data_IF_744236031716
#
_entry.id   IF_744236031716
#
_cell.length_a   1.000
_cell.length_b   1.000
_cell.length_c   1.000
_cell.angle_alpha   90.00
_cell.angle_beta   90.00
_cell.angle_gamma   90.00
#
_symmetry.space_group_name_H-M   'P 1'
#
loop_
_entity.id
_entity.type
_entity.pdbx_description
1 polymer ?
#
# COMPACT_ATOMS: atom_id res chain seq x y z
N UNK A 1 -35.98 -1.59 -9.17
CA UNK A 1 -35.67 -2.37 -9.20
C UNK A 1 -33.96 -2.00 -9.80
N UNK A 2 -34.26 -0.59 -9.90
CA UNK A 2 -32.61 0.10 -10.23
C UNK A 2 -31.82 0.76 -9.16
N UNK A 3 -31.86 0.56 -8.11
CA UNK A 3 -31.09 1.39 -7.06
C UNK A 3 -30.21 0.59 -6.33
N UNK A 4 -30.18 -1.26 -6.72
CA UNK A 4 -29.14 -2.01 -6.61
C UNK A 4 -27.90 -2.33 -7.57
N UNK A 5 -28.12 -1.92 -8.62
CA UNK A 5 -26.80 -2.14 -10.06
C UNK A 5 -25.93 -0.77 -9.29
N UNK A 6 -26.48 -0.09 -9.02
CA UNK A 6 -25.79 1.68 -8.89
C UNK A 6 -24.12 1.14 -7.59
N UNK A 7 -25.23 0.83 -7.08
CA UNK A 7 -24.31 0.46 -5.29
C UNK A 7 -23.17 -0.52 -5.71
N UNK A 8 -23.70 -1.56 -6.79
CA UNK A 8 -22.61 -2.95 -7.22
C UNK A 8 -21.47 -1.89 -7.94
N UNK A 9 -21.61 -1.19 -9.08
CA UNK A 9 -20.74 -0.90 -9.57
C UNK A 9 -19.97 0.21 -8.80
N UNK A 10 -20.16 0.92 -7.76
CA UNK A 10 -19.39 1.79 -7.05
C UNK A 10 -18.59 0.65 -6.34
N UNK A 11 -18.78 0.07 -5.96
CA UNK A 11 -18.30 -1.11 -5.16
C UNK A 11 -17.02 -1.62 -5.88
N UNK A 12 -17.43 -2.22 -6.93
CA UNK A 12 -16.48 -2.44 -8.21
C UNK A 12 -15.56 -1.24 -8.26
N UNK A 13 -16.11 -0.24 -8.42
CA UNK A 13 -14.72 0.66 -8.96
C UNK A 13 -14.13 0.97 -7.95
N UNK A 14 -14.58 0.92 -6.61
CA UNK A 14 -13.48 1.16 -5.27
C UNK A 14 -12.29 0.24 -5.44
N UNK A 15 -12.75 -0.95 -5.66
CA UNK A 15 -12.20 -2.35 -5.96
C UNK A 15 -10.79 -2.43 -7.10
N UNK A 16 -11.97 -2.02 -8.25
CA UNK A 16 -10.42 -1.49 -9.13
C UNK A 16 -9.07 -0.43 -8.98
N UNK A 17 -10.01 0.81 -7.99
CA UNK A 17 -9.36 1.87 -8.02
C UNK A 17 -7.97 1.29 -7.07
N UNK A 18 -8.56 0.44 -5.75
CA UNK A 18 -7.70 -0.20 -4.63
C UNK A 18 -6.40 -1.02 -5.26
N UNK A 19 -7.08 -2.10 -6.38
CA UNK A 19 -6.14 -2.78 -7.08
C UNK A 19 -5.12 -2.14 -7.96
N UNK A 20 -5.60 -1.30 -8.50
CA UNK A 20 -4.34 -0.30 -9.31
C UNK A 20 -3.65 0.39 -8.06
N UNK A 21 -3.70 1.16 -7.06
CA UNK A 21 -3.40 1.81 -6.77
C UNK A 21 -2.23 0.53 -5.61
N UNK A 22 -2.97 -0.65 -5.42
CA UNK A 22 -1.91 -1.82 -5.00
C UNK A 22 -0.64 -2.12 -5.86
N UNK A 23 -1.20 -2.29 -6.96
CA UNK A 23 -0.54 -2.49 -8.21
C UNK A 23 1.15 -1.57 -8.54
N UNK A 24 1.03 -0.25 -8.04
CA UNK A 24 1.59 1.24 -8.03
C UNK A 24 1.94 0.86 -6.68
N UNK A 25 1.74 0.65 -5.90
CA UNK A 25 2.26 -0.02 -4.15
C UNK A 25 3.65 -0.77 -3.82
N UNK A 26 3.79 -1.72 -4.72
CA UNK A 26 4.15 -2.47 -4.73
C UNK A 26 5.84 -2.43 -4.79
N UNK A 27 6.29 -1.30 -5.78
CA UNK A 27 7.60 -0.76 -5.64
C UNK A 27 7.96 0.21 -4.22
N UNK A 28 6.80 1.07 -3.71
CA UNK A 28 7.49 1.91 -2.73
C UNK A 28 6.84 0.72 -1.56
N UNK A 29 6.20 0.00 -1.00
CA UNK A 29 6.13 -0.75 0.17
C UNK A 29 7.26 -1.54 0.02
N UNK A 30 7.88 -2.51 -1.55
CA UNK A 30 8.83 -3.17 -1.07
C UNK A 30 10.51 -2.42 -1.00
N UNK A 31 10.70 -1.26 -1.29
CA UNK A 31 11.44 0.01 -0.97
C UNK A 31 11.44 0.30 0.54
N UNK A 32 10.33 0.40 1.05
CA UNK A 32 10.06 0.57 2.34
C UNK A 32 10.65 -0.79 3.34
N UNK A 33 10.37 -2.29 2.84
CA UNK A 33 10.19 -3.31 3.48
C UNK A 33 12.32 -3.36 3.09
N UNK A 34 12.68 -3.26 2.11
CA UNK A 34 14.46 -3.08 2.11
C UNK A 34 15.05 -2.43 2.82
N UNK A 35 14.50 -0.99 3.05
CA UNK A 35 14.80 -0.34 4.78
C UNK A 35 14.40 -0.57 5.43
N UNK A 36 13.80 -1.27 5.99
CA UNK A 36 13.67 -1.39 7.17
C UNK A 36 14.18 -3.06 7.54
N UNK A 37 14.76 -3.70 6.71
CA UNK A 37 15.68 -4.80 6.46
C UNK A 37 17.42 -4.28 6.95
N UNK A 38 17.36 -3.27 5.99
CA UNK A 38 18.81 -2.60 6.24
C UNK A 38 19.11 -1.80 7.24
N UNK A 39 18.31 -1.20 7.91
CA UNK A 39 18.55 -0.19 8.90
C UNK A 39 17.58 -0.52 10.38
N UNK A 40 16.33 -0.29 10.50
CA UNK A 40 15.71 -0.46 11.67
C UNK A 40 16.00 -2.15 12.58
N UNK A 41 15.41 -2.82 11.68
CA UNK A 41 15.92 -4.16 11.99
C UNK A 41 17.29 -4.91 12.01
N UNK A 42 18.26 -4.00 11.04
CA UNK A 42 19.62 -4.30 11.91
C UNK A 42 19.98 -4.04 12.96
N UNK A 43 19.76 -2.66 13.30
CA UNK A 43 19.41 -2.16 14.46
C UNK A 43 19.21 -2.71 15.64
N UNK A 44 17.92 -3.26 15.48
CA UNK A 44 17.78 -4.41 16.66
C UNK A 44 18.44 -5.80 16.64
N UNK A 45 19.56 -5.64 15.56
CA UNK A 45 20.46 -7.25 15.47
C UNK A 45 18.75 -8.61 15.26
N UNK A 46 18.04 -8.08 14.61
CA UNK A 46 17.34 -8.95 13.56
C UNK A 46 17.52 -9.56 12.31
N UNK A 47 18.38 -8.61 11.39
CA UNK A 47 18.91 -8.47 10.16
C UNK A 47 20.28 -8.10 10.32
N UNK A 48 20.75 -8.42 9.15
CA UNK A 48 22.32 -8.14 8.72
C UNK A 48 21.91 -6.94 7.68
N UNK A 49 22.33 -5.70 7.96
CA UNK A 49 23.20 -4.56 6.70
C UNK A 49 23.50 -5.18 5.55
N UNK A 50 22.91 -5.40 4.35
CA UNK A 50 23.92 -5.36 3.28
C UNK A 50 24.97 -4.68 2.89
N UNK A 51 26.15 -5.89 2.65
CA UNK A 51 27.40 -4.82 2.58
C UNK A 51 27.62 -3.92 1.24
N UNK A 52 26.41 -3.74 0.45
CA UNK A 52 26.36 -2.83 -0.72
C UNK A 52 25.95 -1.82 -0.15
N UNK A 53 25.41 -1.69 1.19
CA UNK A 53 24.57 -0.25 1.59
C UNK A 53 25.77 0.37 2.34
N UNK A 54 26.29 1.34 1.73
CA UNK A 54 27.47 2.12 2.23
C UNK A 54 26.92 3.74 2.21
N UNK A 55 25.55 4.13 1.76
CA UNK A 55 24.99 5.72 1.01
C UNK A 55 24.34 5.71 2.58
N UNK A 56 23.87 5.48 3.81
CA UNK A 56 23.88 5.60 5.35
C UNK A 56 21.73 5.75 4.83
N UNK A 57 21.47 6.93 6.01
CA UNK A 57 19.83 6.45 6.06
C UNK A 57 19.09 7.57 5.54
N UNK A 58 20.13 8.62 4.84
CA UNK A 58 19.44 9.92 4.50
C UNK A 58 18.89 9.84 3.02
N UNK A 59 19.55 9.15 1.89
CA UNK A 59 19.05 9.20 0.95
C UNK A 59 17.66 8.42 0.29
N UNK A 60 17.57 7.37 1.43
CA UNK A 60 16.56 5.86 1.32
C UNK A 60 15.31 7.46 1.82
N UNK A 61 15.39 7.91 2.84
CA UNK A 61 14.77 9.29 3.25
C UNK A 61 14.11 10.14 2.24
N UNK A 62 14.94 10.85 1.61
CA UNK A 62 14.61 11.52 0.68
C UNK A 62 13.67 10.99 -0.27
N UNK A 63 14.09 10.07 -0.78
CA UNK A 63 13.12 8.66 -1.61
C UNK A 63 12.03 8.43 -1.00
N UNK A 64 11.93 7.68 0.08
CA UNK A 64 10.75 6.81 0.64
C UNK A 64 9.99 8.14 1.33
N UNK A 65 10.09 8.98 1.88
CA UNK A 65 9.05 9.99 2.16
C UNK A 65 8.43 11.15 1.61
N UNK A 66 8.85 11.31 -0.20
CA UNK A 66 7.71 11.67 -0.67
C UNK A 66 7.19 10.91 -1.48
N UNK A 67 7.62 9.66 -1.75
CA UNK A 67 7.08 8.87 -2.43
C UNK A 67 5.53 8.04 -1.51
N UNK A 68 6.40 7.80 -0.22
CA UNK A 68 5.16 7.15 0.61
C UNK A 68 3.98 8.25 1.17
N UNK A 69 4.43 9.04 1.15
CA UNK A 69 3.58 10.70 1.37
C UNK A 69 2.37 11.01 0.43
N UNK A 70 2.77 10.91 -0.96
CA UNK A 70 2.06 10.70 -2.55
C UNK A 70 1.57 9.44 -2.26
N UNK A 71 1.56 8.59 -2.11
CA UNK A 71 0.88 7.06 -1.90
C UNK A 71 -0.37 7.23 -1.50
N UNK A 72 0.17 7.41 0.37
CA UNK A 72 -1.09 7.83 1.37
C UNK A 72 -1.82 8.56 1.34
N UNK A 73 -1.32 9.71 0.83
CA UNK A 73 -2.35 10.75 0.41
C UNK A 73 -3.14 10.57 -1.03
N UNK A 74 -3.08 10.02 -2.06
CA UNK A 74 -3.53 9.57 -2.84
C UNK A 74 -4.85 8.67 -2.30
N UNK A 75 -4.31 7.39 -1.64
CA UNK A 75 -4.71 6.46 -1.22
C UNK A 75 -6.05 7.19 -0.64
N UNK A 76 -5.69 8.04 0.54
CA UNK A 76 -7.31 8.37 1.49
C UNK A 76 -7.67 9.29 0.58
N UNK A 77 -7.17 10.22 -0.37
CA UNK A 77 -8.30 10.93 -0.80
C UNK A 77 -9.43 9.90 -2.03
N UNK A 78 -8.57 9.67 -2.69
CA UNK A 78 -9.58 8.57 -3.40
C UNK A 78 -10.65 7.47 -2.52
N UNK A 79 -10.21 6.91 -1.57
CA UNK A 79 -11.14 6.62 -0.42
C UNK A 79 -11.75 7.19 -0.04
N UNK A 80 -11.87 8.65 0.53
CA UNK A 80 -12.76 9.23 1.27
C UNK A 80 -14.02 9.72 0.48
N UNK A 81 -13.49 9.96 -1.03
CA UNK A 81 -14.37 10.40 -2.33
C UNK A 81 -15.04 9.56 -2.82
N UNK A 82 -14.51 7.92 -2.28
CA UNK A 82 -15.66 7.09 -3.05
C UNK A 82 -16.23 6.81 -1.36
N UNK A 83 -16.14 6.51 -0.72
CA UNK A 83 -17.00 6.33 0.80
C UNK A 83 -17.88 6.86 0.77
N UNK A 84 -18.09 8.31 0.45
CA UNK A 84 -19.25 9.06 0.61
C UNK A 84 -19.58 8.82 -0.36
N UNK A 85 -20.15 8.18 -1.69
CA UNK A 85 -20.96 7.41 -1.97
C UNK A 85 -21.08 6.04 -2.19
N UNK A 86 -20.73 5.30 -0.84
CA UNK A 86 -21.02 3.89 -0.55
C UNK A 86 -21.65 3.70 0.61
N UNK A 87 -22.90 2.79 0.50
CA UNK A 87 -23.66 2.86 1.73
C UNK A 87 -23.35 1.80 2.94
N UNK A 88 -21.54 1.60 2.66
CA UNK A 88 -20.82 0.45 3.66
C UNK A 88 -20.69 1.46 4.79
N UNK A 89 -21.01 0.55 6.23
CA UNK A 89 -20.07 1.37 7.30
C UNK A 89 -18.41 1.41 7.41
N UNK A 90 -18.21 3.25 8.06
CA UNK A 90 -16.69 3.19 7.35
C UNK A 90 -15.40 2.33 8.06
N UNK A 91 -15.89 1.90 9.11
CA UNK A 91 -14.79 0.69 9.43
C UNK A 91 -14.47 -0.46 8.41
N UNK A 92 -15.88 -0.91 8.08
CA UNK A 92 -15.93 -2.05 7.31
C UNK A 92 -15.33 -1.53 5.36
N UNK A 93 -15.75 -0.39 5.03
CA UNK A 93 -15.22 0.25 4.13
C UNK A 93 -13.49 0.11 3.79
N UNK A 94 -12.81 0.87 5.15
CA UNK A 94 -11.54 1.40 5.20
C UNK A 94 -10.90 -0.32 5.22
N UNK A 95 -11.43 -1.18 6.17
CA UNK A 95 -11.00 -2.39 6.08
C UNK A 95 -10.78 -3.16 4.70
N UNK A 96 -11.77 -3.21 4.32
CA UNK A 96 -11.66 -3.70 2.94
C UNK A 96 -10.56 -3.32 1.77
N UNK A 97 -10.59 -1.56 1.71
CA UNK A 97 -10.22 -1.04 0.47
C UNK A 97 -8.37 -1.18 1.45
N UNK A 98 -8.27 -1.40 2.29
CA UNK A 98 -6.89 -1.76 2.66
C UNK A 98 -6.44 -2.72 2.47
N UNK A 99 -7.03 -4.45 2.80
CA UNK A 99 -6.92 -5.32 2.21
C UNK A 99 -6.73 -5.51 0.21
N UNK A 100 -7.29 -5.20 0.24
CA UNK A 100 -7.53 -4.73 -1.76
C UNK A 100 -6.21 -4.36 -2.09
N UNK A 101 -6.03 -3.12 -1.56
CA UNK A 101 -5.11 -2.12 -1.85
C UNK A 101 -3.61 -2.95 -1.33
N UNK A 102 -3.47 -3.79 -0.23
CA UNK A 102 -2.79 -4.72 0.04
C UNK A 102 -2.08 -6.20 -0.84
N UNK A 103 -3.13 -6.24 -1.50
CA UNK A 103 -3.68 -7.50 -2.16
C UNK A 103 -2.27 -7.48 -3.26
N UNK A 104 -1.99 -6.75 -3.69
CA UNK A 104 -1.04 -7.21 -5.06
C UNK A 104 0.43 -7.12 -4.56
N UNK A 105 0.81 -6.78 -3.46
CA UNK A 105 1.98 -6.21 -2.87
C UNK A 105 2.21 -8.02 -1.96
N UNK A 106 0.91 -8.04 -0.91
CA UNK A 106 1.30 -10.17 0.03
C UNK A 106 1.89 -10.72 -1.82
N UNK A 107 0.45 -10.75 -2.73
CA UNK A 107 0.87 -11.33 -4.08
C UNK A 107 2.56 -11.53 -4.56
N UNK A 108 2.43 -10.21 -4.91
CA UNK A 108 4.14 -10.20 -5.38
C UNK A 108 4.49 -11.17 -5.08
N UNK A 109 5.19 -10.50 -3.30
CA UNK A 109 5.83 -11.28 -2.65
C UNK A 109 5.76 -12.53 -2.57
N UNK A 110 4.57 -13.25 -2.21
CA UNK A 110 4.80 -15.23 -2.43
C UNK A 110 4.81 -15.03 -3.92
N UNK A 111 4.56 -14.41 -4.96
CA UNK A 111 5.38 -15.39 -6.19
C UNK A 111 7.01 -15.17 -5.99
N UNK A 112 7.07 -14.08 -5.82
CA UNK A 112 8.83 -13.37 -5.91
C UNK A 112 9.63 -14.38 -4.31
N UNK A 113 8.98 -15.36 -3.98
CA UNK A 113 9.74 -16.16 -3.21
C UNK A 113 9.83 -15.27 -1.68
N UNK A 114 9.67 -14.29 -1.73
CA UNK A 114 10.34 -13.13 -0.41
C UNK A 114 9.60 -13.20 1.05
N UNK A 115 9.89 -13.25 2.20
CA UNK A 115 9.60 -13.65 2.92
C UNK A 115 8.48 -11.74 3.44
#
# INVERSE_FOLDING_TARGET
MTLRTTSRLRWIASIVANLLLGCIAVIPLWLLWLFALDFPFAALGLTRRAPTENDGVLPWLIVLVPLLTVLVALWILINFWMRRKSEMPTRTYWVASSVVMLFPVIFSSIVAGIP
#
